data_IF_595473452197
#
_entry.id   IF_595473452197
#
_cell.length_a   1.000
_cell.length_b   1.000
_cell.length_c   1.000
_cell.angle_alpha   90.00
_cell.angle_beta   90.00
_cell.angle_gamma   90.00
#
_symmetry.space_group_name_H-M   'P 1'
#
loop_
_entity.id
_entity.type
_entity.pdbx_description
1 polymer ?
#
# COMPACT_ATOMS: atom_id res chain seq x y z
N UNK A 1 -4.93 -22.04 0.29
CA UNK A 1 -4.18 -21.62 -1.35
C UNK A 1 -2.43 -21.51 -0.67
N UNK A 2 -1.73 -21.55 -1.08
CA UNK A 2 -0.36 -21.33 -1.34
C UNK A 2 -0.13 -20.14 -2.11
N UNK A 3 0.20 -18.61 -1.37
CA UNK A 3 0.35 -17.34 -1.65
C UNK A 3 1.70 -17.15 -1.85
N UNK A 4 2.59 -16.55 -2.56
CA UNK A 4 3.23 -15.85 -2.82
C UNK A 4 3.25 -13.92 -2.32
N UNK A 5 3.74 -12.79 -1.22
CA UNK A 5 3.53 -12.31 -1.11
C UNK A 5 4.59 -11.36 -1.23
N UNK A 6 4.97 -10.40 -2.40
CA UNK A 6 5.90 -9.53 -2.81
C UNK A 6 5.80 -8.40 -1.86
N UNK A 7 7.32 -7.92 -1.15
CA UNK A 7 6.86 -6.68 -0.29
C UNK A 7 6.38 -6.91 0.80
N UNK A 8 6.33 -8.07 1.42
CA UNK A 8 5.03 -8.60 2.89
C UNK A 8 5.86 -8.00 3.94
N UNK A 9 6.83 -7.81 3.53
CA UNK A 9 7.70 -7.32 4.78
C UNK A 9 7.70 -5.58 5.36
N UNK A 10 6.94 -4.70 4.05
CA UNK A 10 6.46 -3.16 3.70
C UNK A 10 4.87 -3.40 5.04
N UNK A 11 4.82 -2.19 4.93
CA UNK A 11 3.54 -1.34 5.74
C UNK A 11 1.91 -2.41 5.73
N UNK A 12 1.87 -2.50 4.44
CA UNK A 12 0.12 -3.11 3.97
C UNK A 12 0.88 -4.65 3.60
N UNK A 13 2.00 -4.81 3.00
CA UNK A 13 2.07 -6.59 2.84
C UNK A 13 2.12 -7.32 4.07
N UNK A 14 2.38 -6.51 5.34
CA UNK A 14 2.68 -6.83 6.65
C UNK A 14 1.59 -7.26 7.67
N UNK A 15 0.82 -6.57 6.93
CA UNK A 15 -0.76 -6.53 7.43
C UNK A 15 -1.71 -7.71 6.92
N UNK A 16 -1.35 -7.43 5.52
CA UNK A 16 -2.40 -8.60 4.68
C UNK A 16 -1.84 -10.04 5.24
N UNK A 17 -0.28 -10.44 5.09
CA UNK A 17 0.68 -11.40 5.92
C UNK A 17 -0.36 -11.57 7.57
N UNK A 18 -0.03 -10.77 8.11
CA UNK A 18 -0.91 -11.02 9.55
C UNK A 18 -2.12 -11.54 9.56
N UNK A 19 -3.19 -10.67 8.80
CA UNK A 19 -4.65 -10.91 8.72
C UNK A 19 -4.85 -12.15 8.31
N UNK A 20 -4.45 -12.83 7.17
CA UNK A 20 -4.58 -13.64 6.41
C UNK A 20 -4.21 -15.04 7.33
N UNK A 21 -2.72 -15.38 7.99
CA UNK A 21 -2.13 -15.83 8.72
C UNK A 21 -2.92 -16.11 9.99
N UNK A 22 -3.13 -15.33 10.67
CA UNK A 22 -4.59 -14.90 11.65
C UNK A 22 -5.80 -15.00 11.59
N UNK A 23 -6.21 -15.43 10.14
CA UNK A 23 -7.39 -15.93 9.95
C UNK A 23 -8.67 -14.43 10.33
N UNK A 24 -8.05 -13.43 9.90
CA UNK A 24 -8.70 -12.40 10.53
C UNK A 24 -9.50 -11.84 8.69
N UNK A 25 -9.26 -12.28 7.88
CA UNK A 25 -9.73 -12.27 6.37
C UNK A 25 -11.02 -12.55 6.32
N UNK A 26 -11.88 -12.00 4.94
CA UNK A 26 -13.01 -12.72 4.81
C UNK A 26 -12.56 -13.97 4.24
N UNK A 27 -12.91 -15.05 4.78
CA UNK A 27 -13.49 -16.25 4.73
C UNK A 27 -12.01 -17.31 4.84
N UNK A 28 -10.76 -16.51 5.27
CA UNK A 28 -9.62 -17.48 5.48
C UNK A 28 -9.85 -18.24 7.02
N UNK A 29 -11.09 -18.34 7.45
CA UNK A 29 -11.15 -19.15 8.85
C UNK A 29 -11.14 -20.39 8.64
N UNK A 30 -10.38 -21.51 8.64
CA UNK A 30 -10.11 -22.74 8.58
C UNK A 30 -9.80 -22.86 7.30
N UNK A 31 -9.45 -21.79 6.32
CA UNK A 31 -8.96 -21.95 4.88
C UNK A 31 -7.38 -23.07 4.62
N UNK A 32 -6.81 -23.10 5.77
CA UNK A 32 -5.14 -23.35 5.87
C UNK A 32 -4.51 -22.94 5.02
N UNK A 33 -4.71 -21.78 4.74
CA UNK A 33 -3.92 -20.88 3.91
C UNK A 33 -2.17 -20.42 4.47
N UNK A 34 -1.40 -21.16 3.18
CA UNK A 34 0.17 -20.39 3.59
C UNK A 34 0.67 -19.70 2.84
N UNK A 35 1.87 -18.59 3.48
CA UNK A 35 1.98 -17.61 2.42
C UNK A 35 3.70 -17.51 2.57
N UNK A 36 4.35 -16.97 1.72
CA UNK A 36 5.65 -17.04 1.58
C UNK A 36 5.51 -15.90 1.22
N UNK A 37 6.27 -15.16 2.33
CA UNK A 37 6.69 -13.55 1.85
C UNK A 37 8.51 -13.64 1.58
N UNK A 38 8.16 -12.71 -0.15
CA UNK A 38 9.46 -12.31 -0.41
C UNK A 38 9.58 -10.86 -0.94
N UNK A 39 10.26 -10.54 -0.35
CA UNK A 39 10.79 -9.21 0.11
C UNK A 39 12.39 -8.62 0.06
N UNK A 40 12.68 -7.59 -0.77
CA UNK A 40 14.12 -7.17 -0.72
C UNK A 40 14.90 -6.99 0.59
N UNK A 41 14.28 -6.28 1.61
CA UNK A 41 14.49 -5.55 2.63
C UNK A 41 15.01 -4.23 2.14
N UNK A 42 14.44 -3.39 1.36
CA UNK A 42 14.92 -2.03 1.10
C UNK A 42 14.57 -1.66 2.44
N UNK A 43 14.52 -0.07 2.53
CA UNK A 43 14.71 0.84 3.79
C UNK A 43 13.41 1.01 4.50
N UNK A 44 12.29 0.52 3.68
CA UNK A 44 11.02 0.23 4.22
C UNK A 44 10.41 -0.97 4.96
N UNK A 45 11.28 -2.48 4.30
CA UNK A 45 10.91 -3.59 4.49
C UNK A 45 11.60 -3.78 6.11
N UNK A 46 11.06 -4.19 7.12
CA UNK A 46 11.06 -4.21 8.26
C UNK A 46 10.53 -5.85 8.45
N UNK A 47 11.56 -6.60 8.67
CA UNK A 47 11.30 -8.25 9.59
C UNK A 47 10.32 -8.22 11.07
N UNK A 48 10.88 -7.12 11.61
CA UNK A 48 9.83 -7.05 12.73
C UNK A 48 8.61 -6.83 12.54
N UNK A 49 7.95 -6.42 11.20
CA UNK A 49 6.09 -6.70 11.19
C UNK A 49 5.44 -7.88 11.22
N UNK A 50 6.40 -9.08 11.06
CA UNK A 50 6.38 -9.85 10.52
C UNK A 50 6.61 -11.02 11.96
N UNK A 51 7.05 -10.28 12.77
CA UNK A 51 7.27 -11.40 14.20
C UNK A 51 5.93 -11.92 15.11
N UNK A 52 4.50 -11.13 14.77
CA UNK A 52 3.67 -11.91 15.47
C UNK A 52 2.93 -13.41 14.63
N UNK A 53 3.69 -13.81 13.58
CA UNK A 53 3.38 -14.68 12.56
C UNK A 53 4.20 -15.68 12.27
N UNK A 54 5.72 -14.91 12.69
CA UNK A 54 7.12 -15.57 12.55
C UNK A 54 7.00 -17.28 12.52
N UNK A 55 6.48 -17.62 13.72
CA UNK A 55 6.17 -18.95 14.17
C UNK A 55 4.99 -20.09 13.63
N UNK A 56 4.38 -18.93 12.74
CA UNK A 56 2.97 -19.66 11.98
C UNK A 56 3.42 -20.82 11.50
N UNK A 57 2.73 -22.40 11.29
CA UNK A 57 3.42 -23.39 10.11
C UNK A 57 3.33 -23.21 8.52
N UNK A 58 2.19 -22.15 8.72
CA UNK A 58 2.02 -21.45 7.22
C UNK A 58 2.89 -20.76 6.74
N UNK A 59 4.20 -20.02 7.76
CA UNK A 59 4.47 -18.92 7.01
C UNK A 59 6.02 -19.21 6.45
N UNK A 60 6.23 -18.78 5.61
CA UNK A 60 7.83 -18.85 5.06
C UNK A 60 8.25 -17.03 4.75
N UNK A 61 9.59 -17.16 4.67
CA UNK A 61 10.09 -15.81 4.17
C UNK A 61 11.56 -16.60 3.17
N UNK A 62 11.63 -15.77 2.21
CA UNK A 62 12.99 -15.38 1.03
C UNK A 62 13.17 -14.01 1.17
N UNK A 63 14.55 -13.93 1.40
CA UNK A 63 14.98 -12.27 0.57
C UNK A 63 15.41 -12.64 -0.22
N UNK A 64 14.57 -11.67 -1.22
CA UNK A 64 15.39 -11.44 -2.91
C UNK A 64 14.31 -10.28 -3.97
N UNK A 65 15.06 -9.76 -4.44
CA UNK A 65 14.32 -8.70 -5.43
C UNK A 65 13.49 -9.59 -6.19
N UNK A 66 12.43 -8.83 -6.81
CA UNK A 66 10.91 -8.91 -7.78
C UNK A 66 12.16 -9.35 -8.67
N UNK A 67 13.27 -8.27 -9.71
CA UNK A 67 13.99 -8.70 -10.98
C UNK A 67 14.96 -9.22 -10.80
N UNK A 68 15.07 -10.63 -9.96
CA UNK A 68 16.01 -11.70 -9.73
C UNK A 68 15.00 -13.15 -10.46
N UNK A 69 14.63 -12.99 -11.65
CA UNK A 69 14.12 -14.13 -12.27
C UNK A 69 14.58 -15.45 -11.95
N UNK A 70 15.63 -15.89 -11.40
CA UNK A 70 16.39 -16.76 -11.16
C UNK A 70 15.88 -17.29 -9.73
N UNK A 71 16.22 -16.64 -9.06
CA UNK A 71 15.40 -16.54 -7.90
C UNK A 71 14.12 -16.94 -7.43
N UNK A 72 13.31 -16.26 -8.44
CA UNK A 72 11.68 -16.51 -8.44
C UNK A 72 11.29 -17.94 -9.23
N UNK A 73 11.58 -18.24 -9.83
CA UNK A 73 11.70 -19.34 -10.55
C UNK A 73 11.98 -20.52 -9.82
N UNK A 74 13.20 -20.31 -8.89
CA UNK A 74 13.06 -21.10 -7.72
C UNK A 74 11.94 -21.50 -6.82
N UNK A 75 11.70 -20.02 -6.40
CA UNK A 75 10.82 -19.60 -5.07
C UNK A 75 8.58 -20.27 -5.65
N UNK A 76 8.74 -19.59 -7.28
CA UNK A 76 7.54 -19.86 -7.38
C UNK A 76 7.04 -20.98 -7.60
N UNK A 77 7.10 -22.31 -7.77
CA UNK A 77 6.78 -23.50 -8.29
C UNK A 77 5.68 -23.98 -6.98
N UNK A 78 4.68 -24.10 -7.35
CA UNK A 78 3.48 -24.93 -6.34
C UNK A 78 3.23 -23.81 -5.56
N UNK A 79 3.16 -22.52 -6.04
CA UNK A 79 2.31 -21.38 -6.00
C UNK A 79 0.88 -21.32 -6.04
N UNK A 80 0.03 -21.19 -5.75
CA UNK A 80 -1.39 -20.71 -6.17
C UNK A 80 -1.54 -19.44 -6.94
N UNK A 81 -1.24 -18.48 -6.22
CA UNK A 81 -1.45 -16.90 -6.23
C UNK A 81 0.11 -16.43 -5.96
N UNK A 82 -0.11 -15.06 -6.27
CA UNK A 82 0.99 -14.17 -5.95
C UNK A 82 0.34 -12.79 -5.98
N UNK A 83 0.18 -12.66 -4.75
CA UNK A 83 -0.15 -10.71 -3.89
C UNK A 83 1.17 -9.65 -4.18
N UNK A 84 0.95 -9.05 -5.25
CA UNK A 84 1.84 -7.70 -5.59
C UNK A 84 2.05 -6.53 -4.43
N UNK A 85 2.64 -6.71 -3.93
CA UNK A 85 2.79 -5.10 -2.66
C UNK A 85 4.38 -4.78 -3.33
N UNK A 86 5.09 -5.42 -3.39
CA UNK A 86 6.37 -4.99 -3.55
C UNK A 86 6.71 -3.78 -4.91
N UNK A 87 7.22 -2.57 -4.62
CA UNK A 87 7.32 -1.10 -4.91
C UNK A 87 8.20 -0.29 -4.33
N UNK A 88 8.85 0.29 -4.87
CA UNK A 88 9.02 1.67 -4.28
C UNK A 88 8.41 2.87 -4.49
N UNK A 89 7.82 3.22 -3.35
CA UNK A 89 6.49 3.97 -3.13
C UNK A 89 6.54 5.72 -2.60
N UNK A 90 7.70 6.10 -2.40
CA UNK A 90 7.52 7.26 -2.00
C UNK A 90 8.15 8.85 -3.34
N UNK A 91 6.77 9.52 -3.13
CA UNK A 91 6.49 10.67 -4.36
C UNK A 91 7.95 11.56 -4.01
N UNK A 92 8.55 12.10 -3.07
CA UNK A 92 9.33 12.84 -3.01
C UNK A 92 10.78 11.99 -3.61
N UNK A 93 11.09 11.08 -3.06
CA UNK A 93 12.29 10.47 -3.32
C UNK A 93 12.23 10.06 -4.72
N UNK A 94 11.03 9.82 -5.68
CA UNK A 94 10.77 9.73 -6.85
C UNK A 94 10.90 10.87 -7.82
N UNK A 95 10.66 11.93 -7.59
CA UNK A 95 11.01 13.54 -7.76
C UNK A 95 13.06 13.47 -8.00
N UNK A 96 13.09 13.17 -7.15
CA UNK A 96 14.67 13.51 -6.93
C UNK A 96 15.67 12.08 -7.77
N UNK A 97 14.92 11.25 -8.01
CA UNK A 97 15.51 9.73 -8.62
C UNK A 97 14.65 8.80 -9.38
N UNK A 98 14.23 9.13 -10.28
CA UNK A 98 13.52 7.93 -11.26
C UNK A 98 13.36 7.07 -11.20
N UNK A 99 14.90 6.64 -11.34
CA UNK A 99 15.37 5.34 -12.23
C UNK A 99 14.73 3.96 -11.20
N UNK A 100 14.75 4.08 -9.89
CA UNK A 100 14.75 3.16 -8.88
C UNK A 100 13.18 2.67 -9.07
N UNK A 101 12.18 3.82 -9.32
CA UNK A 101 11.01 3.24 -9.57
C UNK A 101 10.35 2.68 -10.84
N UNK A 102 10.87 3.20 -11.82
CA UNK A 102 11.01 2.42 -13.39
C UNK A 102 11.17 0.95 -12.96
N UNK A 103 12.83 0.84 -12.60
CA UNK A 103 13.21 -0.39 -12.15
C UNK A 103 12.85 -1.32 -11.07
N UNK A 104 12.22 -0.60 -9.98
CA UNK A 104 11.52 -1.76 -9.27
C UNK A 104 9.92 -2.39 -10.00
N UNK A 105 9.11 -1.04 -9.94
CA UNK A 105 7.74 -0.76 -10.39
C UNK A 105 7.51 -1.35 -11.60
N UNK A 106 7.91 -0.93 -12.98
CA UNK A 106 7.84 -1.60 -14.27
C UNK A 106 8.45 -2.72 -14.45
N UNK A 107 9.95 -2.85 -14.26
CA UNK A 107 10.53 -3.56 -14.93
C UNK A 107 10.27 -5.24 -14.12
N UNK A 108 10.43 -4.85 -12.78
CA UNK A 108 10.17 -5.53 -11.56
C UNK A 108 8.97 -6.45 -11.90
N UNK A 109 7.55 -5.51 -11.53
CA UNK A 109 6.31 -6.04 -12.18
C UNK A 109 6.64 -7.01 -13.52
N UNK A 110 7.18 -6.23 -14.53
CA UNK A 110 7.46 -7.43 -15.77
C UNK A 110 8.04 -8.92 -15.51
N UNK A 111 9.36 -8.66 -14.80
CA UNK A 111 9.75 -10.08 -14.22
C UNK A 111 9.15 -10.80 -13.53
N UNK A 112 8.45 -10.54 -13.07
CA UNK A 112 7.66 -11.16 -11.62
C UNK A 112 6.21 -11.85 -12.85
N UNK A 113 5.68 -11.33 -13.42
CA UNK A 113 4.43 -11.46 -14.77
C UNK A 113 5.18 -12.69 -15.53
N UNK A 114 6.13 -12.62 -15.64
CA UNK A 114 6.74 -13.39 -17.10
C UNK A 114 7.10 -15.06 -15.98
N UNK A 115 8.11 -14.50 -14.58
CA UNK A 115 7.88 -15.67 -13.97
C UNK A 115 6.48 -16.44 -13.54
N UNK A 116 5.48 -15.79 -12.96
CA UNK A 116 4.41 -16.15 -12.83
C UNK A 116 3.44 -17.04 -13.66
N UNK A 117 3.91 -16.66 -14.95
CA UNK A 117 3.16 -17.04 -16.47
C UNK A 117 4.16 -18.72 -17.00
N UNK A 118 5.62 -18.29 -16.60
CA UNK A 118 6.48 -19.82 -16.76
C UNK A 118 5.85 -20.79 -16.08
N UNK A 119 5.72 -20.27 -14.73
CA UNK A 119 5.22 -21.40 -13.54
C UNK A 119 4.06 -21.26 -13.71
N UNK A 120 2.66 -21.35 -14.70
CA UNK A 120 1.34 -21.01 -14.13
C UNK A 120 0.96 -20.91 -13.15
N UNK A 121 0.89 -19.74 -12.38
CA UNK A 121 0.55 -19.43 -11.26
C UNK A 121 -0.95 -19.19 -11.71
N UNK A 122 -1.97 -19.49 -11.10
CA UNK A 122 -3.56 -19.55 -11.03
C UNK A 122 -3.98 -18.15 -11.32
N UNK A 123 -3.60 -17.33 -10.43
CA UNK A 123 -3.99 -15.79 -10.33
C UNK A 123 -3.16 -14.46 -9.63
N UNK A 124 -2.59 -13.98 -10.51
CA UNK A 124 -2.00 -12.62 -10.23
C UNK A 124 -2.25 -11.23 -9.42
N UNK A 125 -2.75 -11.05 -8.39
CA UNK A 125 -3.23 -9.66 -7.65
C UNK A 125 -1.78 -8.41 -7.40
N UNK A 126 -2.70 -7.57 -8.23
CA UNK A 126 -1.41 -6.01 -8.40
C UNK A 126 -1.94 -4.97 -7.37
N UNK A 127 -0.75 -4.47 -6.55
CA UNK A 127 -1.66 -4.01 -5.76
C UNK A 127 -0.98 -2.50 -5.86
N UNK A 128 -1.95 -1.55 -6.63
CA UNK A 128 -1.56 -0.26 -6.98
C UNK A 128 -2.25 0.99 -6.65
N UNK A 129 -2.87 1.95 -6.86
CA UNK A 129 -2.53 3.30 -6.19
C UNK A 129 -3.75 4.23 -6.81
N UNK A 130 -4.56 4.86 -6.04
CA UNK A 130 -5.42 5.71 -7.04
C UNK A 130 -4.33 7.70 -7.40
N UNK A 131 -3.34 7.54 -7.14
CA UNK A 131 -2.73 8.91 -7.81
C UNK A 131 -2.05 7.94 -9.56
N UNK A 132 -2.08 7.22 -9.38
CA UNK A 132 -2.41 6.52 -11.49
C UNK A 132 -3.50 7.38 -12.16
N UNK A 133 -4.30 7.67 -11.01
CA UNK A 133 -5.43 9.20 -12.20
C UNK A 133 -5.31 10.35 -12.56
N UNK A 134 -4.52 10.86 -11.16
CA UNK A 134 -4.19 12.28 -11.30
C UNK A 134 -4.90 12.79 -9.79
N UNK A 135 -5.02 14.04 -10.47
CA UNK A 135 -6.17 15.14 -9.89
C UNK A 135 -7.73 15.04 -9.90
N UNK A 136 -8.28 15.32 -9.00
CA UNK A 136 -10.05 15.08 -9.71
C UNK A 136 -10.31 16.34 -8.50
N UNK A 137 -11.00 17.44 -9.35
CA UNK A 137 -11.43 18.72 -8.71
C UNK A 137 -12.78 18.16 -7.86
N UNK A 138 -14.08 17.37 -8.83
CA UNK A 138 -14.95 17.26 -8.74
C UNK A 138 -15.58 15.76 -8.60
N UNK A 139 -16.53 15.24 -7.97
CA UNK A 139 -17.10 13.65 -7.98
C UNK A 139 -15.48 13.10 -7.60
N UNK A 140 -16.01 11.70 -8.53
CA UNK A 140 -14.84 10.28 -7.62
C UNK A 140 -14.38 9.73 -8.91
N UNK A 141 -13.16 9.31 -8.60
CA UNK A 141 -12.78 8.38 -10.15
C UNK A 141 -13.40 6.91 -9.99
N UNK A 142 -14.22 6.55 -11.01
CA UNK A 142 -14.33 4.89 -11.35
C UNK A 142 -13.43 3.89 -11.45
N UNK A 143 -13.41 2.78 -12.06
CA UNK A 143 -12.27 2.33 -12.41
C UNK A 143 -11.76 2.65 -13.81
N UNK A 144 -12.89 2.66 -14.40
CA UNK A 144 -12.81 3.45 -16.14
C UNK A 144 -12.26 4.89 -16.21
N UNK A 145 -12.25 5.87 -15.67
CA UNK A 145 -11.24 6.96 -15.78
C UNK A 145 -9.79 6.61 -16.37
N UNK A 146 -9.63 7.62 -17.12
CA UNK A 146 -8.05 7.92 -18.16
C UNK A 146 -7.34 7.60 -16.80
N UNK A 147 -6.20 6.85 -16.98
CA UNK A 147 -4.98 6.94 -15.97
C UNK A 147 -4.39 8.79 -16.65
N UNK A 148 -3.62 9.15 -15.73
CA UNK A 148 -3.45 10.72 -16.15
C UNK A 148 -2.34 11.14 -14.17
N UNK A 149 -1.12 10.41 -14.53
CA UNK A 149 -0.47 10.15 -13.30
C UNK A 149 0.19 11.77 -13.25
N UNK A 150 0.65 12.47 -12.51
CA UNK A 150 1.18 13.51 -11.99
C UNK A 150 2.88 13.50 -11.67
N UNK A 151 3.22 12.46 -11.38
CA UNK A 151 4.45 11.81 -10.00
C UNK A 151 4.99 10.65 -11.35
N UNK A 152 6.52 10.86 -11.16
CA UNK A 152 7.42 9.75 -11.70
C UNK A 152 6.73 8.38 -10.72
N UNK A 153 6.75 8.18 -9.56
CA UNK A 153 6.18 7.48 -9.17
C UNK A 153 4.97 6.64 -9.46
N UNK A 154 3.67 7.82 -9.41
CA UNK A 154 2.15 7.42 -9.88
C UNK A 154 2.77 7.23 -11.46
N UNK A 155 3.52 7.67 -11.77
CA UNK A 155 3.46 7.20 -13.26
C UNK A 155 4.20 5.70 -13.76
N UNK A 156 4.92 5.26 -13.17
CA UNK A 156 5.51 4.01 -12.65
C UNK A 156 4.40 2.63 -12.38
N UNK A 157 4.09 3.33 -11.48
CA UNK A 157 2.73 2.15 -10.76
C UNK A 157 1.71 2.43 -12.13
N UNK A 158 1.38 3.47 -12.82
CA UNK A 158 0.56 3.52 -14.12
C UNK A 158 1.18 2.14 -14.76
N UNK A 159 2.21 2.40 -15.15
CA UNK A 159 2.85 1.37 -16.02
C UNK A 159 2.95 0.18 -15.63
N UNK A 160 3.16 -0.14 -14.38
CA UNK A 160 2.59 -1.75 -14.09
C UNK A 160 1.18 -1.70 -14.21
N UNK A 161 0.18 -1.21 -13.69
CA UNK A 161 -0.92 -1.03 -13.96
C UNK A 161 -1.50 -1.83 -15.40
N UNK A 162 -0.59 -1.22 -16.57
CA UNK A 162 -0.87 -1.43 -18.14
C UNK A 162 0.11 -2.84 -18.72
N UNK A 163 1.08 -3.35 -18.01
CA UNK A 163 1.83 -4.49 -18.28
C UNK A 163 0.55 -5.79 -17.50
N UNK A 164 0.80 -5.75 -16.52
CA UNK A 164 -0.96 -6.32 -15.38
C UNK A 164 -1.84 -6.67 -16.47
N UNK A 165 -2.57 -5.85 -16.81
CA UNK A 165 -3.94 -5.93 -17.82
C UNK A 165 -3.47 -6.43 -19.38
N UNK A 166 -2.25 -6.05 -19.66
CA UNK A 166 -1.96 -6.38 -20.96
C UNK A 166 -1.60 -7.96 -21.26
N UNK A 167 -1.37 -8.28 -19.67
CA UNK A 167 -0.84 -9.97 -19.65
C UNK A 167 -1.84 -10.78 -19.38
N UNK A 168 -3.33 -10.06 -18.68
CA UNK A 168 -4.05 -10.70 -19.14
C UNK A 168 -4.91 -10.94 -20.67
N UNK A 169 -4.87 -9.62 -21.29
CA UNK A 169 -5.05 -9.62 -22.73
C UNK A 169 -4.42 -10.52 -23.66
N UNK A 170 -3.18 -10.32 -24.09
CA UNK A 170 -2.20 -11.21 -24.40
C UNK A 170 -1.52 -12.79 -24.05
N UNK A 171 -2.23 -12.98 -22.99
CA UNK A 171 -1.68 -14.50 -22.41
C UNK A 171 -2.71 -15.14 -21.97
N UNK A 172 -3.93 -14.52 -21.43
CA UNK A 172 -5.04 -15.02 -20.76
C UNK A 172 -4.74 -15.42 -19.32
N UNK A 173 -3.77 -14.37 -18.06
CA UNK A 173 -3.30 -14.53 -17.41
C UNK A 173 -4.64 -14.38 -15.82
N UNK A 174 -5.05 -14.85 -15.37
CA UNK A 174 -5.68 -14.58 -14.15
C UNK A 174 -4.97 -13.35 -13.33
N UNK A 175 -5.54 -12.10 -14.01
CA UNK A 175 -4.96 -11.33 -13.20
C UNK A 175 -5.66 -9.86 -12.72
N UNK A 176 -5.95 -9.72 -11.30
CA UNK A 176 -6.25 -8.79 -11.00
C UNK A 176 -5.68 -7.42 -10.25
N UNK A 177 -5.91 -6.18 -10.37
CA UNK A 177 -5.57 -4.95 -10.40
C UNK A 177 -6.35 -4.46 -9.12
N UNK A 178 -5.85 -3.61 -8.21
CA UNK A 178 -6.24 -3.30 -7.18
C UNK A 178 -5.81 -1.71 -6.79
N UNK A 179 -6.37 -0.38 -6.87
CA UNK A 179 -6.10 0.77 -6.91
C UNK A 179 -6.96 1.35 -5.59
N UNK A 180 -6.01 2.06 -4.65
CA UNK A 180 -5.91 2.18 -3.28
C UNK A 180 -5.82 3.52 -3.06
N UNK A 181 -6.75 4.31 -2.33
CA UNK A 181 -6.71 5.50 -1.85
C UNK A 181 -5.27 5.64 -0.37
N UNK A 182 -5.26 6.84 0.04
CA UNK A 182 -4.18 6.78 1.21
C UNK A 182 -4.29 5.85 2.44
N UNK A 183 -3.60 5.05 2.43
CA UNK A 183 -3.84 3.86 3.47
C UNK A 183 -2.57 4.93 4.76
N UNK A 184 -3.65 3.93 6.60
CA UNK A 184 -2.76 4.17 7.02
C UNK A 184 -2.96 3.11 8.52
N UNK A 185 -2.37 2.92 9.31
CA UNK A 185 -2.64 2.81 10.93
C UNK A 185 -0.70 2.24 11.34
N UNK A 186 -1.12 1.15 11.96
CA UNK A 186 0.20 0.72 13.06
C UNK A 186 1.16 0.46 11.52
N UNK A 187 2.30 0.42 11.93
CA UNK A 187 3.28 -0.28 11.43
C UNK A 187 3.85 0.83 9.88
N UNK A 188 2.90 1.45 9.53
CA UNK A 188 3.69 2.50 8.55
C UNK A 188 4.78 3.39 8.68
N UNK A 189 6.08 3.04 7.94
CA UNK A 189 7.35 3.68 7.72
C UNK A 189 7.26 5.03 8.07
N UNK A 190 8.17 5.66 8.70
CA UNK A 190 8.02 7.06 9.56
C UNK A 190 8.51 8.20 9.00
N UNK A 191 8.01 7.86 7.76
CA UNK A 191 8.10 8.59 6.18
C UNK A 191 7.11 9.36 5.60
N UNK A 192 6.28 8.80 6.06
CA UNK A 192 4.94 9.10 5.47
C UNK A 192 4.00 9.78 6.32
N UNK A 193 3.11 10.81 6.03
CA UNK A 193 2.83 12.02 6.77
C UNK A 193 1.97 11.82 8.03
N UNK A 194 1.27 10.87 8.70
CA UNK A 194 0.66 10.23 9.77
C UNK A 194 1.67 9.99 10.40
N UNK A 195 2.86 9.03 10.18
CA UNK A 195 3.51 8.67 11.58
C UNK A 195 4.76 9.64 11.54
N UNK A 196 5.31 10.52 10.55
CA UNK A 196 5.82 11.27 9.69
C UNK A 196 5.44 12.25 11.64
N UNK A 197 4.32 12.88 11.53
CA UNK A 197 3.91 14.02 12.40
C UNK A 197 3.62 13.57 13.62
N UNK A 198 3.11 12.42 13.62
CA UNK A 198 2.76 11.42 15.06
C UNK A 198 4.15 11.58 15.86
N UNK A 199 5.11 11.20 14.91
CA UNK A 199 6.32 10.85 15.84
C UNK A 199 7.48 11.96 16.20
N UNK A 200 7.40 13.16 15.30
CA UNK A 200 7.93 14.31 15.32
C UNK A 200 6.89 15.09 16.43
N UNK A 201 5.61 15.27 16.60
CA UNK A 201 5.36 15.53 17.75
C UNK A 201 5.42 15.64 19.33
N UNK A 202 5.54 13.99 18.91
CA UNK A 202 5.74 13.02 20.29
C UNK A 202 7.57 13.14 20.56
N UNK A 203 8.20 13.88 19.76
CA UNK A 203 9.63 13.85 19.87
C UNK A 203 9.97 15.67 20.56
N UNK A 204 8.55 16.32 20.39
CA UNK A 204 8.66 17.68 20.30
C UNK A 204 9.27 18.31 18.95
N UNK A 205 9.22 17.50 17.85
CA UNK A 205 9.48 18.68 16.75
C UNK A 205 8.66 18.88 15.98
N UNK A 206 8.83 19.94 15.26
CA UNK A 206 8.31 20.60 14.47
C UNK A 206 7.73 19.28 12.77
N UNK A 207 6.28 19.62 12.23
CA UNK A 207 5.94 19.30 11.30
C UNK A 207 5.34 20.22 9.80
N UNK A 208 6.15 19.43 9.05
CA UNK A 208 5.99 20.20 8.15
C UNK A 208 4.91 20.40 6.92
N UNK A 209 3.93 20.73 6.96
CA UNK A 209 2.57 21.14 6.11
C UNK A 209 2.99 21.73 4.97
N UNK A 210 2.67 20.93 3.53
CA UNK A 210 3.00 21.89 2.46
C UNK A 210 2.13 22.80 1.58
N UNK A 211 2.35 23.96 1.50
CA UNK A 211 1.71 24.86 0.58
C UNK A 211 0.93 25.29 1.69
N UNK A 212 -0.86 25.69 1.24
CA UNK A 212 -1.70 26.11 2.60
C UNK A 212 -2.57 24.72 3.21
N UNK A 213 -1.86 23.59 2.66
CA UNK A 213 -2.09 22.53 3.47
C UNK A 213 -3.74 21.99 3.06
N UNK A 214 -4.30 22.63 1.65
CA UNK A 214 -5.69 22.07 1.21
C UNK A 214 -5.79 21.58 0.72
N UNK A 215 -4.58 20.05 0.36
CA UNK A 215 -4.97 19.17 -0.22
C UNK A 215 -5.74 18.10 0.17
N UNK A 216 -6.61 17.58 -0.89
CA UNK A 216 -7.57 16.78 0.23
C UNK A 216 -7.15 15.26 -0.35
N UNK A 217 -7.33 14.23 0.77
CA UNK A 217 -7.07 12.56 0.74
C UNK A 217 -8.29 12.10 1.51
N UNK A 218 -8.34 10.82 0.39
CA UNK A 218 -9.27 9.89 0.79
C UNK A 218 -8.31 8.94 1.90
N UNK A 219 -9.01 8.62 3.31
CA UNK A 219 -8.16 8.43 4.10
C UNK A 219 -8.60 6.65 4.63
N UNK A 220 -7.95 5.72 4.06
CA UNK A 220 -8.33 4.21 4.16
C UNK A 220 -6.92 3.55 5.20
N UNK A 221 -7.80 2.63 6.58
CA UNK A 221 -7.27 2.18 7.36
C UNK A 221 -6.72 0.69 6.54
N UNK A 222 -5.84 0.97 7.44
CA UNK A 222 -5.23 -0.51 6.10
C UNK A 222 -5.66 -2.56 6.07
N UNK A 223 -6.46 -2.39 7.50
CA UNK A 223 -7.17 -3.44 7.78
C UNK A 223 -7.88 -3.56 6.60
N UNK A 224 -8.88 -2.21 6.42
CA UNK A 224 -10.05 -2.27 5.67
C UNK A 224 -9.70 -2.31 4.02
N UNK A 225 -8.26 -1.68 3.96
CA UNK A 225 -7.51 -2.32 2.40
C UNK A 225 -7.28 -4.08 2.14
N UNK A 226 -6.94 -4.21 2.81
CA UNK A 226 -5.96 -5.77 3.34
C UNK A 226 -7.47 -6.70 2.94
N UNK A 227 -8.59 -6.13 3.53
CA UNK A 227 -10.03 -7.04 3.19
C UNK A 227 -9.76 -6.45 1.78
N UNK A 228 -10.38 -5.20 1.21
CA UNK A 228 -10.38 -5.38 0.01
C UNK A 228 -9.67 -6.06 -1.18
N UNK A 229 -8.12 -6.07 -0.92
CA UNK A 229 -7.13 -6.75 -1.67
C UNK A 229 -7.75 -8.55 -1.43
N UNK A 230 -8.08 -9.35 -0.07
CA UNK A 230 -8.45 -10.38 -0.31
C UNK A 230 -9.43 -10.69 -0.65
N UNK A 231 -10.69 -9.79 -0.84
CA UNK A 231 -11.78 -10.23 -1.60
C UNK A 231 -11.40 -10.18 -3.27
N UNK A 232 -10.96 -9.23 -3.34
CA UNK A 232 -10.28 -9.09 -4.40
C UNK A 232 -9.16 -10.22 -5.04
N UNK A 233 -8.87 -10.78 -4.69
CA UNK A 233 -7.63 -12.10 -4.62
C UNK A 233 -8.75 -13.11 -4.92
N UNK A 234 -9.91 -12.76 -3.84
CA UNK A 234 -10.63 -14.56 -3.68
C UNK A 234 -11.88 -14.61 -4.77
N UNK A 235 -12.42 -13.45 -5.22
CA UNK A 235 -13.74 -13.05 -5.79
C UNK A 235 -13.53 -11.96 -7.02
N UNK A 236 -12.54 -11.58 -7.20
CA UNK A 236 -12.29 -10.18 -8.17
C UNK A 236 -12.38 -11.50 -9.80
N UNK A 237 -12.95 -10.49 -10.60
CA UNK A 237 -13.21 -11.40 -11.93
C UNK A 237 -12.09 -10.85 -12.41
N UNK A 238 -11.20 -12.05 -13.39
CA UNK A 238 -9.93 -11.75 -13.89
C UNK A 238 -9.93 -10.48 -15.29
N UNK A 239 -8.78 -10.25 -15.17
CA UNK A 239 -8.51 -8.57 -16.25
C UNK A 239 -8.99 -7.20 -15.75
N UNK A 240 -9.81 -7.63 -14.39
CA UNK A 240 -10.55 -6.28 -13.83
C UNK A 240 -9.77 -5.55 -13.03
N UNK A 241 -10.05 -4.11 -12.64
CA UNK A 241 -9.37 -3.17 -11.79
C UNK A 241 -10.63 -3.18 -10.66
N UNK A 242 -10.23 -3.08 -9.41
CA UNK A 242 -10.95 -2.66 -8.15
C UNK A 242 -10.34 -1.80 -7.87
N UNK A 243 -11.42 -0.42 -7.22
CA UNK A 243 -10.76 0.35 -6.23
C UNK A 243 -11.13 0.24 -5.02
N UNK A 244 -10.19 0.36 -4.42
CA UNK A 244 -10.50 0.53 -2.56
C UNK A 244 -10.21 2.05 -1.99
N UNK A 245 -11.40 2.70 -1.18
CA UNK A 245 -11.55 3.68 -0.48
C UNK A 245 -11.62 3.62 0.92
N UNK A 246 -11.54 4.61 1.58
CA UNK A 246 -12.09 4.54 2.80
C UNK A 246 -13.60 5.11 2.79
N UNK A 247 -13.70 6.27 1.64
CA UNK A 247 -14.98 7.26 1.55
C UNK A 247 -14.69 8.68 2.73
N UNK A 248 -13.30 8.42 3.10
CA UNK A 248 -13.28 9.86 3.88
C UNK A 248 -12.38 10.68 3.72
N UNK A 249 -12.55 12.04 3.16
CA UNK A 249 -11.98 12.81 2.63
C UNK A 249 -11.77 14.03 3.47
N UNK A 250 -10.43 14.09 3.68
CA UNK A 250 -10.23 15.45 5.10
C UNK A 250 -8.84 16.01 3.75
N UNK A 251 -8.69 17.51 4.37
CA UNK A 251 -7.73 18.18 4.37
C UNK A 251 -5.99 17.70 4.67
N UNK A 252 -5.35 17.86 4.40
CA UNK A 252 -4.03 18.14 5.29
C UNK A 252 -3.80 18.72 6.59
N UNK A 253 -4.44 19.91 6.06
CA UNK A 253 -4.51 20.81 7.39
C UNK A 253 -5.53 20.48 8.63
N UNK A 254 -6.80 19.79 8.09
CA UNK A 254 -8.05 19.48 9.17
C UNK A 254 -6.93 17.82 9.83
N UNK A 255 -6.27 17.37 9.31
CA UNK A 255 -5.13 16.14 9.82
C UNK A 255 -4.79 16.43 10.47
N UNK A 256 -3.84 18.04 9.99
CA UNK A 256 -2.98 18.29 11.39
C UNK A 256 -3.17 18.52 12.60
N UNK A 257 -4.44 19.26 12.21
CA UNK A 257 -5.70 19.61 13.94
C UNK A 257 -5.68 18.07 14.28
N UNK A 258 -5.99 17.54 13.98
CA UNK A 258 -6.31 15.67 14.29
C UNK A 258 -5.22 15.28 15.11
N UNK A 259 -3.98 15.47 14.56
CA UNK A 259 -3.10 14.83 15.19
C UNK A 259 -1.92 16.05 16.17
N UNK A 260 -2.01 17.06 16.32
CA UNK A 260 -1.70 17.99 16.91
C UNK A 260 -2.92 17.82 18.35
N UNK A 261 -4.24 17.94 17.96
CA UNK A 261 -4.98 17.21 19.27
C UNK A 261 -4.51 16.25 20.09
N UNK A 262 -4.56 15.00 19.12
CA UNK A 262 -4.35 13.63 19.58
C UNK A 262 -2.93 13.30 20.19
N UNK A 263 -1.74 14.70 19.84
CA UNK A 263 -0.52 14.59 20.71
C UNK A 263 -0.12 15.39 21.53
N UNK A 264 -1.35 16.06 22.04
CA UNK A 264 -1.36 17.44 22.60
C UNK A 264 -0.66 18.38 22.65
N UNK A 265 -0.44 18.70 21.43
CA UNK A 265 0.25 19.75 20.50
C UNK A 265 -0.80 21.28 20.48
N UNK A 266 -0.02 22.38 19.62
CA UNK A 266 -0.69 23.16 19.17
C UNK A 266 -0.53 23.17 17.62
N UNK A 267 -1.01 24.31 16.83
CA UNK A 267 -0.44 24.99 15.42
C UNK A 267 1.26 25.80 15.87
N UNK A 268 1.65 26.03 16.78
CA UNK A 268 3.03 26.69 16.89
C UNK A 268 4.15 25.90 16.71
N UNK A 269 4.01 24.08 16.25
CA UNK A 269 4.76 23.32 15.92
C UNK A 269 4.57 22.29 14.48
N UNK A 270 3.95 24.01 13.80
CA UNK A 270 3.85 23.45 12.19
C UNK A 270 4.51 24.50 11.67
N UNK A 271 5.33 24.09 10.40
CA UNK A 271 6.21 25.03 9.89
C UNK A 271 5.13 24.96 8.47
N UNK A 272 4.77 26.08 7.85
CA UNK A 272 4.75 25.49 6.62
C UNK A 272 5.79 26.08 5.84
N UNK A 273 5.65 24.61 4.69
CA UNK A 273 6.89 24.71 3.78
C UNK A 273 6.51 25.20 2.18
N UNK A 274 7.15 25.17 1.17
CA UNK A 274 7.14 25.29 -0.01
C UNK A 274 6.08 23.72 -0.32
N UNK A 275 5.51 24.04 -1.24
CA UNK A 275 4.94 22.67 -2.45
C UNK A 275 4.96 21.61 -2.70
N UNK A 276 5.15 20.74 -2.86
CA UNK A 276 5.66 19.77 -3.57
C UNK A 276 5.32 20.37 -5.45
N UNK A 277 6.54 19.51 -6.17
CA UNK A 277 6.35 19.48 -7.27
C UNK A 277 5.31 18.50 -8.33
N UNK A 278 4.43 18.94 -8.54
CA UNK A 278 2.74 18.16 -9.24
C UNK A 278 2.08 17.22 -8.35
N UNK A 279 1.92 18.06 -6.82
CA UNK A 279 1.00 17.62 -6.34
C UNK A 279 -0.25 17.44 -6.40
N UNK A 280 -1.14 17.11 -6.42
CA UNK A 280 -2.16 16.70 -6.79
C UNK A 280 -3.29 17.38 -5.84
N UNK A 281 -4.21 17.80 -6.05
CA UNK A 281 -5.11 18.58 -4.88
C UNK A 281 -5.62 17.54 -4.41
N UNK A 282 -6.75 16.84 -5.18
CA UNK A 282 -7.57 16.33 -4.37
C UNK A 282 -7.63 14.58 -5.06
N UNK A 283 -7.67 13.91 -4.21
CA UNK A 283 -7.92 12.62 -4.57
C UNK A 283 -9.36 11.71 -4.33
N UNK A 284 -10.25 11.43 -4.70
CA UNK A 284 -11.67 10.39 -4.51
C UNK A 284 -11.79 9.35 -5.81
N UNK A 285 -11.82 8.28 -4.44
CA UNK A 285 -12.30 6.90 -5.08
C UNK A 285 -13.95 6.48 -5.05
N UNK A 286 -14.42 6.21 -6.17
CA UNK A 286 -15.65 5.37 -6.09
C UNK A 286 -15.53 3.82 -6.17
N UNK A 287 -16.10 3.48 -5.24
CA UNK A 287 -16.10 2.21 -4.24
C UNK A 287 -17.16 1.25 -5.14
N UNK A 288 -17.96 1.89 -5.81
CA UNK A 288 -19.77 1.20 -5.63
C UNK A 288 -19.03 -0.10 -6.70
N UNK A 289 -18.00 -0.32 -7.67
CA UNK A 289 -17.67 -1.77 -8.37
C UNK A 289 -17.43 -2.70 -7.28
N UNK A 290 -16.78 -2.59 -6.42
CA UNK A 290 -15.95 -3.46 -5.22
C UNK A 290 -17.18 -3.76 -3.91
N UNK A 291 -17.86 -2.90 -4.22
CA UNK A 291 -19.07 -2.93 -2.89
C UNK A 291 -20.07 -3.78 -3.66
N UNK A 292 -20.83 -3.41 -4.98
CA UNK A 292 -21.42 -4.53 -5.81
C UNK A 292 -21.28 -5.73 -5.84
N UNK A 293 -19.81 -5.65 -6.26
CA UNK A 293 -19.54 -7.15 -7.08
C UNK A 293 -18.57 -8.04 -5.95
N UNK A 294 -18.06 -7.44 -4.59
CA UNK A 294 -17.20 -8.52 -3.79
C UNK A 294 -17.47 -7.81 -2.75
N UNK A 295 -19.12 -7.61 -2.14
CA UNK A 295 -19.38 -7.14 -1.04
C UNK A 295 -18.38 -6.00 -0.19
N UNK A 296 -17.52 -5.51 -0.37
CA UNK A 296 -16.83 -4.56 0.57
C UNK A 296 -17.24 -3.56 1.15
N UNK A 297 -17.03 -3.18 1.94
CA UNK A 297 -17.46 -2.60 2.76
C UNK A 297 -16.19 -1.71 3.65
N UNK A 298 -16.03 -0.55 3.95
CA UNK A 298 -15.20 -0.17 4.69
C UNK A 298 -15.50 -0.40 6.13
N UNK A 299 -14.50 -0.50 7.42
CA UNK A 299 -15.50 -0.97 8.57
C UNK A 299 -14.89 -0.37 10.01
N UNK A 300 -13.60 0.46 9.47
CA UNK A 300 -12.98 1.08 10.32
C UNK A 300 -13.04 3.07 10.86
N UNK A 301 -13.97 3.09 11.32
CA UNK A 301 -14.84 4.27 11.54
C UNK A 301 -13.01 5.48 11.44
N UNK A 302 -12.53 6.45 10.55
CA UNK A 302 -11.42 7.21 10.55
C UNK A 302 -11.19 7.82 11.96
N UNK A 303 -11.99 8.55 13.05
CA UNK A 303 -11.86 8.93 13.92
C UNK A 303 -11.45 7.95 14.95
N UNK A 304 -11.73 7.01 14.99
CA UNK A 304 -11.12 5.34 15.74
C UNK A 304 -10.42 4.68 15.04
N UNK A 305 -9.93 4.77 13.82
CA UNK A 305 -8.78 4.60 13.67
C UNK A 305 -7.87 4.87 13.51
N UNK A 306 -7.26 6.57 13.31
CA UNK A 306 -6.47 7.25 13.96
C UNK A 306 -6.02 7.39 15.14
N UNK A 307 -7.32 7.26 16.14
CA UNK A 307 -6.68 7.64 17.47
C UNK A 307 -5.90 6.45 18.29
N UNK A 308 -6.68 5.01 17.42
CA UNK A 308 -5.75 3.65 17.62
C UNK A 308 -4.13 3.72 16.78
N UNK A 309 -4.57 4.41 15.79
CA UNK A 309 -2.62 4.38 15.28
C UNK A 309 -2.10 5.43 16.30
N UNK A 310 -2.59 6.34 16.70
CA UNK A 310 -1.34 7.38 17.25
C UNK A 310 -1.18 6.63 18.92
N UNK A 311 -2.22 5.80 19.73
CA UNK A 311 -1.73 5.28 20.48
C UNK A 311 -0.60 4.26 20.48
N UNK A 312 -0.91 3.68 18.94
CA UNK A 312 0.30 2.45 19.02
C UNK A 312 1.71 2.75 18.68
N UNK A 313 2.05 4.17 18.12
CA UNK A 313 3.05 4.81 18.18
C UNK A 313 3.83 5.37 19.55
N UNK A 314 2.57 5.88 20.53
CA UNK A 314 3.31 5.99 21.98
C UNK A 314 3.47 4.46 22.27
N UNK A 315 3.13 3.57 22.46
CA UNK A 315 3.11 2.48 22.81
C UNK A 315 4.35 1.54 22.01
N UNK A 316 4.96 1.87 21.03
CA UNK A 316 5.65 1.38 20.51
C UNK A 316 7.25 2.00 19.42
N UNK A 317 7.76 2.76 20.36
CA UNK A 317 8.59 3.79 20.36
C UNK A 317 9.95 2.57 19.69
N UNK A 318 10.29 2.07 20.51
CA UNK A 318 11.35 1.11 19.94
C UNK A 318 11.48 0.19 18.33
N UNK A 319 9.69 0.26 18.19
CA UNK A 319 9.98 0.26 16.78
C UNK A 319 10.17 0.86 15.65
N UNK A 320 9.89 1.99 15.54
CA UNK A 320 9.74 3.28 14.94
C UNK A 320 10.80 4.59 15.35
N UNK A 321 11.55 4.36 16.15
CA UNK A 321 12.59 5.31 16.51
C UNK A 321 13.80 4.88 15.92
N UNK A 322 14.57 3.72 15.77
CA UNK A 322 15.39 3.19 14.36
C UNK A 322 15.24 3.84 13.35
N UNK A 323 14.06 3.75 13.08
CA UNK A 323 13.39 3.59 11.61
C UNK A 323 13.36 5.09 10.84
N UNK A 324 13.72 6.17 11.61
CA UNK A 324 13.18 7.51 11.71
C UNK A 324 14.98 7.78 11.07
N UNK A 325 15.86 7.29 11.66
CA UNK A 325 17.32 7.98 11.41
C UNK A 325 17.88 6.95 9.30
N UNK A 326 16.49 6.30 9.27
CA UNK A 326 16.74 5.58 7.73
C UNK A 326 15.40 6.21 7.06
N UNK A 327 14.34 7.07 7.73
CA UNK A 327 13.73 7.74 7.00
C UNK A 327 14.25 9.32 6.49
N UNK A 328 15.24 10.05 6.78
CA UNK A 328 15.64 10.97 6.74
C UNK A 328 16.83 11.12 5.01
N UNK A 329 16.45 11.65 4.55
CA UNK A 329 16.33 11.92 3.07
C UNK A 329 17.62 12.97 2.86
#
# INVERSE_FOLDING_TARGET
MKILVTGGAGFIGSEYVRALLSERLPGSAGAGDTVTVYDKLTYSGNPANLDPVRSHPGFSFVQGDINDAALLDEVLPGHDAIVHFAAESHVDRSILGATDFVTTNVLGTQTLLDAARRHRIGRFLHVSTDEVYGSIDEGSWTEQWPINPNSPYSAAKAGSDLLVLAAHRTHGMDTVVTRCSNNYGHHHFPEKVIPLFITNLMDGRHVPLYGDGGNVRDWLHVSDHCRGIHLALTKGRAGEVYNIGGGVETTNKELTELLLTATGRDWTYVDYVEDRKGHDRRYSLDISKISQELGYRPQVEFADGLAATVAWYQDNRAWWEPLKAKAAL
#
